data_IF_000763279796
#
_entry.id   IF_000763279796
#
_cell.length_a   1.000
_cell.length_b   1.000
_cell.length_c   1.000
_cell.angle_alpha   90.00
_cell.angle_beta   90.00
_cell.angle_gamma   90.00
#
_symmetry.space_group_name_H-M   'P 1'
#
loop_
_entity.id
_entity.type
_entity.pdbx_description
1 polymer ?
#
# COMPACT_ATOMS: atom_id res chain seq x y z
N UNK A 1 -5.89 3.26 -14.64
CA UNK A 1 -4.88 3.79 -13.37
C UNK A 1 -4.16 2.27 -12.99
N UNK A 2 -2.57 1.72 -12.76
CA UNK A 2 -2.53 0.79 -12.52
C UNK A 2 -1.87 0.66 -10.89
N UNK A 3 -2.10 -0.17 -10.21
CA UNK A 3 -1.28 -0.19 -9.14
C UNK A 3 -0.24 -0.70 -9.34
N UNK A 4 0.99 -0.63 -8.82
CA UNK A 4 2.13 -1.44 -8.97
C UNK A 4 2.72 -2.32 -7.21
N UNK A 5 3.02 -3.70 -7.21
CA UNK A 5 3.60 -4.19 -5.83
C UNK A 5 4.51 -4.63 -6.64
N UNK A 6 5.68 -4.52 -6.07
CA UNK A 6 6.99 -5.17 -6.77
C UNK A 6 8.11 -5.52 -5.08
N UNK A 7 8.62 -6.30 -5.11
CA UNK A 7 10.09 -6.31 -4.31
C UNK A 7 10.90 -4.90 -4.52
N UNK A 8 10.75 -4.28 -3.36
CA UNK A 8 11.86 -3.14 -3.54
C UNK A 8 13.65 -3.27 -3.67
N UNK A 9 13.89 -2.13 -3.54
CA UNK A 9 15.40 -2.46 -3.78
C UNK A 9 15.75 -2.15 -2.17
N UNK A 10 17.07 -2.63 -1.67
CA UNK A 10 17.94 -2.32 -0.38
C UNK A 10 17.82 -1.02 -0.37
N UNK A 11 17.85 0.36 -1.15
CA UNK A 11 17.61 1.32 -1.78
C UNK A 11 16.60 1.53 -1.07
N UNK A 12 15.23 1.66 -1.82
CA UNK A 12 14.11 1.79 -1.01
C UNK A 12 13.61 1.41 0.08
N UNK A 13 14.13 0.37 0.61
CA UNK A 13 14.09 -0.21 2.03
C UNK A 13 14.56 0.83 2.96
N UNK A 14 15.57 1.06 2.72
CA UNK A 14 16.65 2.20 3.31
C UNK A 14 15.45 4.06 3.10
N UNK A 15 15.29 4.43 2.37
CA UNK A 15 14.63 5.45 2.15
C UNK A 15 13.08 5.11 2.80
N UNK A 16 12.56 4.01 2.73
CA UNK A 16 11.10 3.90 3.29
C UNK A 16 11.21 4.47 4.99
N UNK A 17 12.23 3.31 5.44
CA UNK A 17 12.41 3.31 6.83
C UNK A 17 12.36 4.85 7.65
N UNK A 18 12.59 5.64 6.88
CA UNK A 18 12.52 7.34 7.33
C UNK A 18 11.15 7.64 7.61
N UNK A 19 10.42 6.77 6.66
CA UNK A 19 8.76 7.69 6.51
C UNK A 19 8.40 7.44 7.93
N UNK A 20 6.62 8.10 7.48
CA UNK A 20 5.56 7.93 8.58
C UNK A 20 5.45 6.57 9.05
N UNK A 21 4.53 5.95 9.81
CA UNK A 21 4.08 4.20 9.89
C UNK A 21 3.03 4.59 9.97
N UNK A 22 1.68 3.68 9.54
CA UNK A 22 0.46 3.62 9.34
C UNK A 22 0.19 2.34 10.11
N UNK A 23 -1.11 2.10 10.38
CA UNK A 23 -1.35 0.94 10.94
C UNK A 23 -2.73 0.91 10.95
N UNK A 24 -3.16 -0.20 10.54
CA UNK A 24 -4.75 -0.61 10.78
C UNK A 24 -5.34 -2.19 11.19
N UNK A 25 -6.02 -2.78 11.51
CA UNK A 25 -6.40 -3.79 12.08
C UNK A 25 -7.45 -4.35 10.66
N UNK A 26 -7.50 -5.70 10.91
CA UNK A 26 -8.45 -6.68 9.69
C UNK A 26 -9.84 -5.47 9.94
N UNK A 27 -10.18 -4.91 8.46
CA UNK A 27 -10.99 -4.45 8.16
C UNK A 27 -11.25 -3.99 6.37
N UNK A 28 -12.69 -3.75 5.67
CA UNK A 28 -12.21 -2.81 4.84
C UNK A 28 -12.98 -1.98 4.70
N UNK A 29 -12.07 -0.86 3.79
CA UNK A 29 -12.76 0.30 3.25
C UNK A 29 -12.44 0.66 2.23
N UNK A 30 -13.27 2.12 1.78
CA UNK A 30 -13.28 2.58 0.73
C UNK A 30 -12.10 3.90 0.87
N UNK A 31 -11.33 3.92 -0.49
CA UNK A 31 -10.54 5.12 -0.34
C UNK A 31 -10.05 5.70 -1.73
N UNK A 32 -9.87 7.11 -1.57
CA UNK A 32 -9.62 7.57 -2.62
C UNK A 32 -8.53 8.71 -3.09
N UNK A 33 -7.39 8.38 -3.42
CA UNK A 33 -5.90 8.84 -3.56
C UNK A 33 -6.28 10.20 -4.25
N UNK A 34 -5.84 11.79 -3.34
CA UNK A 34 -5.41 12.66 -3.95
C UNK A 34 -4.16 12.86 -4.21
N UNK A 35 -3.18 12.54 -4.38
CA UNK A 35 -1.98 12.25 -4.26
C UNK A 35 -1.15 10.69 -4.71
N UNK A 36 -0.39 10.56 -5.25
CA UNK A 36 0.26 9.55 -5.77
C UNK A 36 0.84 8.58 -4.22
N UNK A 37 0.28 7.51 -3.63
CA UNK A 37 1.40 6.59 -2.30
C UNK A 37 2.09 5.54 -3.11
N UNK A 38 3.02 5.87 -2.03
CA UNK A 38 4.07 4.87 -2.16
C UNK A 38 4.25 4.41 -0.73
N UNK A 39 4.15 2.60 -0.42
CA UNK A 39 4.20 2.21 0.68
C UNK A 39 5.17 0.80 0.91
N UNK A 40 6.03 0.93 1.97
CA UNK A 40 6.52 -0.33 2.10
C UNK A 40 5.63 -1.23 3.34
N UNK A 41 5.29 -2.27 3.07
CA UNK A 41 4.58 -3.37 4.18
C UNK A 41 5.70 -3.73 4.87
N UNK A 42 5.84 -3.29 6.20
CA UNK A 42 6.51 -4.39 7.64
C UNK A 42 5.60 -5.46 7.95
N UNK A 43 4.43 -5.41 7.57
CA UNK A 43 3.79 -6.69 8.53
C UNK A 43 1.91 -6.45 7.65
N UNK A 44 1.74 -7.50 7.36
CA UNK A 44 0.33 -7.69 7.29
C UNK A 44 -0.34 -8.53 5.52
N UNK A 45 -1.42 -8.46 5.31
CA UNK A 45 -1.73 -9.04 3.77
C UNK A 45 -2.94 -7.96 3.40
N UNK A 46 -3.28 -7.24 2.70
CA UNK A 46 -3.72 -6.34 2.07
C UNK A 46 -4.63 -7.06 0.77
N UNK A 47 -5.75 -7.11 0.22
CA UNK A 47 -5.93 -6.69 -0.94
C UNK A 47 -6.40 -5.32 -1.65
N UNK A 48 -6.55 -4.51 -2.71
CA UNK A 48 -6.73 -3.69 -2.98
C UNK A 48 -7.28 -4.19 -4.50
N UNK A 49 -9.09 -3.18 -4.73
CA UNK A 49 -9.64 -3.87 -5.28
C UNK A 49 -9.67 -2.33 -6.33
N UNK A 50 -9.63 -2.00 -7.68
CA UNK A 50 -10.07 -1.23 -8.20
C UNK A 50 -11.08 -1.44 -9.63
N UNK A 51 -12.32 -1.07 -9.64
CA UNK A 51 -13.46 -2.09 -10.73
C UNK A 51 -13.26 -2.98 -10.81
N UNK A 52 -12.75 -4.17 -11.62
CA UNK A 52 -12.56 -5.47 -12.20
C UNK A 52 -11.22 -6.09 -11.87
N UNK A 53 -9.87 -4.66 -11.41
CA UNK A 53 -9.12 -5.39 -11.20
C UNK A 53 -8.42 -5.32 -9.61
N UNK A 54 -8.00 -6.69 -9.16
CA UNK A 54 -7.48 -6.82 -7.54
C UNK A 54 -5.78 -6.52 -7.66
N UNK A 55 -5.18 -6.08 -6.80
CA UNK A 55 -3.65 -6.62 -6.35
C UNK A 55 -3.69 -6.98 -4.67
N UNK A 56 -2.72 -7.85 -4.80
CA UNK A 56 -2.57 -8.03 -3.54
C UNK A 56 -0.75 -7.68 -2.93
N UNK A 57 -0.95 -7.54 -1.54
CA UNK A 57 0.61 -6.64 -0.94
C UNK A 57 0.21 -7.03 -0.04
N UNK A 58 1.85 -7.97 0.63
CA UNK A 58 1.99 -8.92 1.81
C UNK A 58 3.29 -8.26 2.18
N UNK A 59 3.90 -8.43 3.81
CA UNK A 59 4.81 -7.97 4.22
C UNK A 59 6.21 -8.13 3.86
N UNK A 60 6.98 -7.30 2.83
CA UNK A 60 8.23 -7.31 2.52
C UNK A 60 8.32 -6.33 1.03
N UNK A 61 6.84 -6.12 0.51
CA UNK A 61 6.30 -5.45 -0.39
C UNK A 61 6.13 -3.95 -0.62
N UNK A 62 6.62 -3.59 -1.98
CA UNK A 62 6.72 -2.31 -2.15
C UNK A 62 5.90 -2.01 -2.83
N UNK A 63 4.58 -1.20 -3.32
CA UNK A 63 3.18 -1.21 -3.76
C UNK A 63 3.74 0.75 -3.84
N UNK A 64 2.89 1.09 -5.12
CA UNK A 64 2.55 2.45 -5.59
C UNK A 64 0.88 2.31 -6.27
N UNK A 65 0.03 3.39 -5.46
CA UNK A 65 -0.77 3.73 -5.95
C UNK A 65 -1.08 5.22 -6.69
N UNK A 66 -1.37 4.86 -7.65
CA UNK A 66 -1.49 6.38 -8.36
C UNK A 66 -2.44 7.49 -8.06
N UNK A 67 -2.19 8.51 -8.46
CA UNK A 67 -3.32 10.11 -7.64
C UNK A 67 -4.28 10.06 -8.47
N UNK A 68 -5.43 10.33 -7.80
CA UNK A 68 -6.98 9.81 -8.59
C UNK A 68 -7.53 8.43 -8.17
N UNK A 69 -6.44 7.24 -8.39
CA UNK A 69 -7.26 6.01 -7.77
C UNK A 69 -8.70 5.87 -6.67
N UNK A 70 -9.30 5.33 -7.29
CA UNK A 70 -10.26 5.38 -6.29
C UNK A 70 -10.27 3.29 -6.08
N UNK A 71 -10.45 3.09 -4.67
CA UNK A 71 -10.49 1.21 -4.33
C UNK A 71 -11.15 1.24 -2.97
N UNK A 72 -11.13 -0.12 -3.23
CA UNK A 72 -11.48 -0.76 -1.86
C UNK A 72 -9.86 -1.98 -1.30
N UNK A 73 -10.06 -1.27 0.00
CA UNK A 73 -8.68 -1.88 0.88
C UNK A 73 -9.45 -2.83 1.21
N UNK A 74 -9.02 -3.72 1.69
CA UNK A 74 -9.58 -5.47 2.14
C UNK A 74 -8.33 -5.46 3.09
N UNK A 75 -8.26 -5.42 3.97
CA UNK A 75 -6.70 -6.03 5.42
C UNK A 75 -7.04 -7.52 5.87
N UNK A 76 -6.80 -8.19 5.49
CA UNK A 76 -6.85 -9.12 5.61
C UNK A 76 -6.03 -9.35 7.31
N UNK A 77 -5.19 -9.43 7.42
CA UNK A 77 -4.03 -9.52 8.53
C UNK A 77 -3.68 -7.90 8.79
N UNK A 78 -4.16 -7.70 10.20
CA UNK A 78 -3.05 -6.25 10.40
C UNK A 78 -2.01 -5.73 10.00
N UNK A 79 -2.09 -4.73 9.24
CA UNK A 79 -1.07 -4.06 8.35
C UNK A 79 -0.34 -2.95 9.39
N UNK A 80 1.18 -3.00 9.02
CA UNK A 80 1.68 -1.63 9.38
C UNK A 80 2.73 -1.38 8.32
N UNK A 81 2.89 -0.61 8.00
CA UNK A 81 3.42 0.40 6.44
C UNK A 81 4.10 1.43 6.58
N UNK A 82 5.15 1.65 6.29
CA UNK A 82 6.04 2.97 5.57
C UNK A 82 5.15 3.69 4.67
N UNK A 83 4.86 4.68 4.68
CA UNK A 83 3.77 5.83 3.39
C UNK A 83 4.84 6.93 3.41
N UNK A 84 5.18 7.12 1.76
CA UNK A 84 5.01 8.67 1.32
C UNK A 84 3.55 9.15 0.43
N UNK A 85 3.38 9.76 0.62
CA UNK A 85 2.39 10.60 -0.36
C UNK A 85 3.13 12.04 -1.77
N UNK A 86 3.00 12.07 -2.40
CA UNK A 86 3.38 13.11 -3.25
C UNK A 86 2.77 13.79 -3.85
#
# INVERSE_FOLDING_TARGET
>A
MDITVRKPTDHEIAAMKSKPVWTCEVSEFEWSYDSEETCLLIEGDVTVTNGSKSVSSAAGDLAVFPKGLSCVWQVRKPVKKHYLFK
#
